data_IF_698616667604
#
_entry.id   IF_698616667604
#
_cell.length_a   1.000
_cell.length_b   1.000
_cell.length_c   1.000
_cell.angle_alpha   90.00
_cell.angle_beta   90.00
_cell.angle_gamma   90.00
#
_symmetry.space_group_name_H-M   'P 1'
#
loop_
_entity.id
_entity.type
_entity.pdbx_description
1 polymer ?
#
# COMPACT_ATOMS: atom_id res chain seq x y z
N UNK A 1 61.90 -15.00 31.62
CA UNK A 1 61.61 -13.85 30.54
C UNK A 1 60.31 -13.69 29.97
N UNK A 2 59.20 -13.42 31.27
CA UNK A 2 57.91 -13.40 30.78
C UNK A 2 56.82 -12.36 31.21
N UNK A 3 57.87 -11.53 32.79
CA UNK A 3 56.83 -10.41 33.13
C UNK A 3 56.91 -9.00 32.23
N UNK A 4 58.11 -8.89 32.07
CA UNK A 4 57.74 -7.40 31.08
C UNK A 4 57.35 -7.64 29.52
N UNK A 5 57.28 -8.75 29.44
CA UNK A 5 55.91 -8.64 28.33
C UNK A 5 54.89 -8.70 28.33
N UNK A 6 54.28 -9.27 29.27
CA UNK A 6 52.89 -9.51 29.72
C UNK A 6 52.81 -7.60 30.07
N UNK A 7 53.47 -7.26 31.18
CA UNK A 7 53.22 -5.87 31.45
C UNK A 7 53.42 -4.69 30.09
N UNK A 8 54.10 -5.18 29.11
CA UNK A 8 54.19 -4.29 27.83
C UNK A 8 53.00 -4.24 27.22
N UNK A 9 52.40 -5.80 27.02
CA UNK A 9 51.39 -6.09 26.61
C UNK A 9 50.15 -5.40 26.91
N UNK A 10 50.17 -5.14 28.40
CA UNK A 10 48.94 -4.74 28.98
C UNK A 10 48.46 -2.98 28.81
N UNK A 11 50.19 -2.84 29.18
CA UNK A 11 50.24 -1.10 28.81
C UNK A 11 49.41 -0.45 27.07
N UNK A 12 50.40 -1.49 26.07
CA UNK A 12 50.26 -1.58 25.10
C UNK A 12 48.26 -1.26 24.65
N UNK A 13 47.62 -2.40 25.22
CA UNK A 13 46.19 -2.78 24.86
C UNK A 13 45.30 -1.61 25.67
N UNK A 14 45.56 -1.07 26.54
CA UNK A 14 44.66 -0.19 27.20
C UNK A 14 45.08 1.06 26.64
N UNK A 15 46.16 1.44 25.76
CA UNK A 15 46.15 2.71 25.01
C UNK A 15 45.40 2.55 23.57
N UNK A 16 45.45 1.36 23.38
CA UNK A 16 44.37 0.78 22.13
C UNK A 16 42.96 0.90 22.46
N UNK A 17 42.61 0.74 23.39
CA UNK A 17 41.12 0.70 23.98
C UNK A 17 40.73 2.18 24.01
N UNK A 18 41.73 2.79 24.77
CA UNK A 18 41.26 4.37 24.96
C UNK A 18 41.69 4.95 24.04
N UNK A 19 42.02 4.56 22.84
CA UNK A 19 42.09 5.41 21.58
C UNK A 19 40.72 4.65 20.76
N UNK A 20 40.23 3.72 20.70
CA UNK A 20 39.29 3.43 19.96
C UNK A 20 37.85 3.67 21.08
N UNK A 21 37.80 4.10 22.33
CA UNK A 21 36.78 4.34 23.20
C UNK A 21 36.51 6.14 22.52
N UNK A 22 38.20 6.74 22.74
CA UNK A 22 38.22 8.30 21.94
C UNK A 22 37.63 8.49 20.55
N UNK A 23 37.72 7.35 19.34
CA UNK A 23 37.49 7.35 18.24
C UNK A 23 35.38 7.01 18.35
N UNK A 24 35.34 6.12 19.36
CA UNK A 24 33.87 6.05 19.36
C UNK A 24 32.54 7.21 19.62
N UNK A 25 33.64 8.17 20.75
CA UNK A 25 33.17 9.13 21.43
C UNK A 25 32.90 10.49 20.32
N UNK A 26 33.99 10.40 19.50
CA UNK A 26 34.03 11.43 18.44
C UNK A 26 33.14 10.82 17.39
N UNK A 27 33.08 9.81 17.20
CA UNK A 27 31.66 9.77 15.91
C UNK A 27 30.55 9.75 16.66
N UNK A 28 30.32 9.50 17.42
CA UNK A 28 29.32 9.75 18.20
C UNK A 28 28.48 11.17 18.17
N UNK A 29 29.77 12.34 18.59
CA UNK A 29 29.20 13.24 18.64
C UNK A 29 29.36 14.09 17.29
N UNK A 30 30.03 13.28 16.28
CA UNK A 30 29.37 13.92 15.47
C UNK A 30 28.09 13.83 14.35
N UNK A 31 27.58 12.06 14.89
CA UNK A 31 26.27 11.62 14.11
C UNK A 31 24.98 12.93 15.26
N UNK A 32 25.79 13.18 16.51
CA UNK A 32 24.29 14.12 16.81
C UNK A 32 24.40 15.50 16.59
N UNK A 33 25.91 16.05 16.56
CA UNK A 33 26.10 17.28 15.42
C UNK A 33 25.30 17.08 13.92
N UNK A 34 25.22 16.13 13.63
CA UNK A 34 24.43 16.16 11.70
C UNK A 34 23.31 15.90 12.43
N UNK A 35 22.79 14.77 13.05
CA UNK A 35 21.46 15.08 13.40
C UNK A 35 20.62 17.21 14.09
N UNK A 36 21.53 17.37 15.28
CA UNK A 36 20.78 18.71 15.50
C UNK A 36 20.69 19.77 13.78
N UNK A 37 21.55 19.39 13.14
CA UNK A 37 22.28 20.20 11.99
C UNK A 37 20.26 20.02 11.08
N UNK A 38 20.39 18.84 10.90
CA UNK A 38 18.47 18.38 10.32
C UNK A 38 17.23 18.85 10.99
N UNK A 39 17.65 18.60 12.45
CA UNK A 39 16.52 19.42 13.08
C UNK A 39 16.52 20.93 13.06
N UNK A 40 17.51 21.86 12.82
CA UNK A 40 17.25 23.17 12.67
C UNK A 40 16.48 23.29 11.27
N UNK A 41 17.29 22.49 10.44
CA UNK A 41 16.91 22.87 8.84
C UNK A 41 14.90 22.05 8.44
N UNK A 42 14.61 21.39 9.61
CA UNK A 42 13.20 21.05 9.68
C UNK A 42 11.96 21.78 10.21
N UNK A 43 13.02 22.70 11.16
CA UNK A 43 11.87 23.81 12.12
C UNK A 43 11.25 24.42 10.50
N UNK A 44 9.37 24.56 10.56
CA UNK A 44 9.35 24.96 9.61
C UNK A 44 9.01 26.57 10.66
N UNK A 45 9.27 27.76 9.82
CA UNK A 45 9.34 29.05 10.15
C UNK A 45 7.80 29.06 10.24
N UNK A 46 7.49 30.20 11.17
CA UNK A 46 6.26 30.16 11.84
C UNK A 46 5.29 30.78 10.74
N UNK A 47 5.95 31.52 9.48
CA UNK A 47 5.26 32.10 8.50
C UNK A 47 4.73 31.06 7.53
N UNK A 48 5.27 29.52 7.24
CA UNK A 48 4.61 28.82 6.48
C UNK A 48 4.06 28.19 7.53
N UNK A 49 3.57 28.18 8.77
CA UNK A 49 1.97 27.32 9.82
C UNK A 49 0.96 28.05 9.18
N UNK A 50 1.04 29.78 8.74
CA UNK A 50 -0.12 30.55 8.20
C UNK A 50 -0.42 30.24 6.92
N UNK A 51 0.52 29.31 6.23
CA UNK A 51 -0.49 29.26 5.10
C UNK A 51 -1.58 28.13 4.62
N UNK A 52 -1.88 27.42 6.08
CA UNK A 52 -3.30 26.74 6.18
C UNK A 52 -4.37 27.98 6.22
N UNK A 53 -4.30 29.08 5.66
CA UNK A 53 -5.97 29.75 5.64
C UNK A 53 -6.62 28.83 4.69
N UNK A 54 -7.69 27.91 5.88
CA UNK A 54 -8.83 27.60 5.58
C UNK A 54 -9.42 28.14 4.20
N UNK A 55 -8.99 27.53 3.05
CA UNK A 55 -9.51 28.70 1.94
C UNK A 55 -11.18 28.34 2.15
N UNK A 56 -11.71 29.44 2.49
CA UNK A 56 -13.44 29.77 2.67
C UNK A 56 -13.79 29.06 1.72
N UNK A 57 -14.50 28.22 2.02
CA UNK A 57 -15.62 27.45 1.09
C UNK A 57 -16.54 28.81 -0.18
N UNK A 58 -15.72 28.45 -1.66
CA UNK A 58 -15.94 29.35 -2.69
C UNK A 58 -17.60 29.80 -2.48
N UNK A 59 -18.20 30.93 -2.54
CA UNK A 59 -19.28 31.39 -2.58
C UNK A 59 -20.60 30.58 -3.19
N UNK A 60 -19.72 30.00 -4.38
CA UNK A 60 -20.51 29.60 -5.51
C UNK A 60 -20.71 27.89 -5.24
N UNK A 61 -20.18 27.61 -4.30
CA UNK A 61 -20.05 25.69 -4.52
C UNK A 61 -21.67 25.48 -4.70
N UNK A 62 -21.57 24.55 -5.62
CA UNK A 62 -23.18 23.63 -6.28
C UNK A 62 -23.74 22.92 -4.97
N UNK A 63 -24.44 23.65 -4.42
CA UNK A 63 -24.92 22.74 -3.24
C UNK A 63 -25.97 21.89 -3.61
N UNK A 64 -25.15 20.32 -3.76
CA UNK A 64 -26.34 19.04 -4.00
C UNK A 64 -27.00 19.00 -3.37
N UNK A 65 -28.21 19.39 -3.15
CA UNK A 65 -29.31 19.11 -2.65
C UNK A 65 -29.37 17.64 -2.59
N UNK A 66 -28.56 16.74 -2.61
CA UNK A 66 -29.10 15.09 -2.92
C UNK A 66 -29.65 15.08 -1.35
N UNK A 67 -30.58 14.70 -1.21
CA UNK A 67 -31.51 13.95 -0.32
C UNK A 67 -30.29 13.02 0.17
N UNK A 68 -29.57 12.96 1.25
CA UNK A 68 -28.67 11.29 1.48
C UNK A 68 -29.70 10.30 2.04
N UNK A 69 -30.55 9.54 1.34
CA UNK A 69 -31.16 8.09 1.47
C UNK A 69 -30.54 7.68 2.94
N UNK A 70 -30.05 7.61 3.91
CA UNK A 70 -28.87 6.70 4.18
C UNK A 70 -29.80 5.06 4.21
N UNK A 71 -28.94 4.67 3.33
CA UNK A 71 -29.04 3.20 3.21
C UNK A 71 -30.21 2.72 4.62
N UNK A 72 -31.40 1.99 4.63
CA UNK A 72 -31.71 1.69 5.59
C UNK A 72 -31.46 0.78 6.32
N UNK A 73 -30.56 -0.06 6.04
CA UNK A 73 -29.42 -1.29 6.94
C UNK A 73 -28.02 -1.33 6.20
N UNK A 74 -27.18 -0.62 6.60
CA UNK A 74 -25.50 -0.73 6.42
C UNK A 74 -25.49 -2.85 6.30
N UNK A 75 -25.78 -3.23 6.75
CA UNK A 75 -25.94 -4.93 6.33
C UNK A 75 -26.57 -5.41 5.13
N UNK A 76 -27.31 -4.24 4.34
CA UNK A 76 -27.68 -4.72 2.95
C UNK A 76 -26.51 -4.19 1.69
N UNK A 77 -25.28 -3.21 2.46
CA UNK A 77 -24.22 -3.20 1.52
C UNK A 77 -23.65 -4.76 1.19
N UNK A 78 -23.49 -4.60 -0.09
CA UNK A 78 -22.52 -6.64 0.18
C UNK A 78 -21.11 -6.50 0.65
N UNK A 79 -20.46 -5.46 0.33
CA UNK A 79 -19.21 -5.23 1.06
C UNK A 79 -18.89 -5.29 2.66
N UNK A 80 -19.83 -5.49 2.81
CA UNK A 80 -19.81 -5.18 4.77
C UNK A 80 -19.25 -5.94 5.49
N UNK A 81 -19.57 -7.29 4.84
CA UNK A 81 -19.00 -8.59 5.85
C UNK A 81 -17.56 -8.62 5.66
N UNK A 82 -16.75 -8.08 4.37
CA UNK A 82 -15.50 -8.16 3.88
C UNK A 82 -15.11 -7.12 4.53
N UNK A 83 -15.30 -6.09 5.11
CA UNK A 83 -15.11 -5.04 6.21
C UNK A 83 -14.90 -5.22 7.86
N UNK A 84 -15.95 -5.70 8.38
CA UNK A 84 -16.18 -6.32 9.48
C UNK A 84 -15.00 -7.39 9.60
N UNK A 85 -14.99 -8.45 8.36
CA UNK A 85 -14.35 -9.29 8.98
C UNK A 85 -12.79 -9.35 9.63
N UNK A 86 -12.47 -8.47 8.60
CA UNK A 86 -10.88 -8.03 8.07
C UNK A 86 -10.03 -6.85 9.41
N UNK A 87 -9.25 -8.02 10.20
CA UNK A 87 -8.72 -6.65 11.31
C UNK A 87 -7.75 -6.79 10.75
N UNK A 88 -6.84 -5.45 9.95
CA UNK A 88 -5.47 -5.06 9.68
C UNK A 88 -4.51 -5.17 10.95
N UNK A 89 -5.08 -5.06 12.50
CA UNK A 89 -3.85 -5.57 13.40
C UNK A 89 -3.64 -7.08 13.84
N UNK A 90 -4.48 -8.10 13.41
CA UNK A 90 -4.46 -9.20 13.51
C UNK A 90 -3.59 -9.97 12.38
N UNK A 91 -2.38 -10.90 12.32
CA UNK A 91 -1.05 -10.96 11.87
C UNK A 91 -2.11 -12.26 11.13
N UNK A 92 -2.80 -12.82 11.50
CA UNK A 92 -3.83 -13.78 10.97
C UNK A 92 -4.61 -13.69 9.73
N UNK A 93 -5.43 -12.58 10.15
CA UNK A 93 -6.44 -11.83 9.19
C UNK A 93 -5.36 -11.14 7.86
N UNK A 94 -4.70 -10.79 8.22
CA UNK A 94 -3.77 -9.97 6.93
C UNK A 94 -3.39 -11.59 6.05
N UNK A 95 -2.42 -12.36 6.69
CA UNK A 95 -1.97 -13.43 6.14
C UNK A 95 -3.28 -14.32 5.10
N UNK A 96 -4.37 -14.47 5.77
CA UNK A 96 -5.63 -15.36 5.32
C UNK A 96 -6.03 -14.27 4.02
N UNK A 97 -6.10 -13.19 4.18
CA UNK A 97 -6.18 -11.68 3.04
C UNK A 97 -5.32 -12.20 1.63
N UNK A 98 -3.92 -11.89 2.27
CA UNK A 98 -2.58 -11.89 1.22
C UNK A 98 -3.03 -13.34 0.61
N UNK A 99 -3.19 -14.30 1.20
CA UNK A 99 -3.43 -15.70 0.28
C UNK A 99 -5.10 -15.43 -0.40
N UNK A 100 -5.66 -15.09 0.22
CA UNK A 100 -6.76 -14.85 -0.93
C UNK A 100 -6.76 -14.14 -2.02
N UNK A 101 -6.07 -12.94 -1.68
CA UNK A 101 -5.68 -11.99 -3.31
C UNK A 101 -4.57 -12.50 -4.19
N UNK A 102 -3.88 -13.70 -3.54
CA UNK A 102 -2.94 -14.26 -4.35
C UNK A 102 -3.17 -15.23 -4.98
N UNK A 103 -4.43 -16.15 -4.63
CA UNK A 103 -5.19 -17.04 -5.32
C UNK A 103 -6.37 -15.95 -6.19
N UNK A 104 -6.92 -15.01 -6.04
CA UNK A 104 -7.74 -14.40 -7.06
C UNK A 104 -6.61 -14.04 -8.18
N UNK A 105 -5.64 -13.95 -7.97
CA UNK A 105 -4.31 -13.36 -8.72
C UNK A 105 -3.64 -14.11 -9.69
N UNK A 106 -3.68 -15.85 -9.55
CA UNK A 106 -4.08 -16.95 -10.55
C UNK A 106 -5.04 -16.92 -11.14
N UNK A 107 -5.98 -16.83 -10.26
CA UNK A 107 -7.75 -16.86 -11.25
C UNK A 107 -7.41 -16.27 -12.59
N UNK A 108 -7.02 -14.28 -11.82
CA UNK A 108 -7.32 -13.19 -13.05
C UNK A 108 -6.00 -13.33 -14.19
N UNK A 109 -5.15 -14.28 -14.31
CA UNK A 109 -4.36 -14.38 -14.81
C UNK A 109 -4.60 -15.76 -15.96
N UNK A 110 -5.47 -16.25 -15.35
CA UNK A 110 -6.47 -17.49 -16.02
C UNK A 110 -7.30 -16.66 -17.12
N UNK A 111 -8.24 -15.70 -16.01
CA UNK A 111 -9.08 -15.30 -17.03
C UNK A 111 -8.83 -14.60 -18.67
N UNK A 112 -7.49 -13.66 -18.08
CA UNK A 112 -6.76 -13.04 -18.95
C UNK A 112 -6.42 -13.63 -19.79
N UNK A 113 -5.64 -15.01 -19.45
CA UNK A 113 -5.14 -16.01 -20.79
C UNK A 113 -6.45 -16.34 -21.65
N UNK A 114 -7.41 -16.88 -20.72
CA UNK A 114 -8.90 -16.98 -21.69
C UNK A 114 -8.84 -16.22 -22.96
N UNK A 115 -8.98 -14.72 -22.04
CA UNK A 115 -9.60 -13.98 -22.96
C UNK A 115 -8.92 -13.61 -24.25
N UNK A 116 -7.40 -13.68 -24.05
CA UNK A 116 -6.51 -13.63 -25.16
C UNK A 116 -6.47 -14.93 -26.37
N UNK A 117 -7.19 -16.12 -25.50
CA UNK A 117 -7.88 -17.04 -26.68
C UNK A 117 -8.65 -16.63 -27.51
N UNK A 118 -9.65 -15.50 -26.89
CA UNK A 118 -10.93 -15.29 -27.61
C UNK A 118 -12.03 -15.97 -27.14
N UNK A 119 -11.66 -16.98 -25.78
CA UNK A 119 -12.79 -17.76 -25.31
C UNK A 119 -13.84 -16.72 -23.91
N UNK A 120 -13.89 -15.98 -24.47
CA UNK A 120 -14.70 -15.02 -24.05
C UNK A 120 -16.12 -15.57 -22.74
N UNK A 121 -16.52 -16.76 -22.91
CA UNK A 121 -17.56 -17.20 -22.02
C UNK A 121 -16.53 -17.62 -20.87
N UNK A 122 -15.65 -18.64 -20.93
CA UNK A 122 -14.48 -18.71 -20.06
C UNK A 122 -13.94 -17.46 -19.44
N UNK A 123 -13.46 -16.55 -19.96
CA UNK A 123 -12.80 -15.38 -19.40
C UNK A 123 -14.09 -14.49 -18.43
N UNK A 124 -15.40 -14.23 -18.93
CA UNK A 124 -16.33 -13.96 -18.29
C UNK A 124 -16.54 -14.62 -17.30
N UNK A 125 -16.75 -15.98 -16.93
CA UNK A 125 -17.24 -16.56 -15.75
C UNK A 125 -16.50 -16.33 -14.62
N UNK A 126 -15.23 -16.36 -15.21
CA UNK A 126 -13.87 -16.81 -13.65
C UNK A 126 -13.78 -14.69 -13.44
N UNK A 127 -13.98 -14.26 -14.30
CA UNK A 127 -14.10 -12.81 -13.84
C UNK A 127 -15.25 -12.71 -12.56
N UNK A 128 -16.52 -13.01 -12.84
CA UNK A 128 -17.80 -13.01 -12.00
C UNK A 128 -17.50 -14.08 -10.99
N UNK A 129 -16.65 -14.62 -10.77
CA UNK A 129 -16.55 -15.94 -9.85
C UNK A 129 -15.27 -14.74 -8.79
N UNK A 130 -14.40 -14.04 -9.33
CA UNK A 130 -13.18 -12.95 -8.93
C UNK A 130 -14.37 -11.76 -7.86
N UNK A 131 -14.88 -11.58 -8.63
CA UNK A 131 -15.80 -10.09 -8.18
C UNK A 131 -16.76 -10.67 -7.18
N UNK A 132 -17.38 -11.48 -7.29
CA UNK A 132 -18.42 -12.43 -5.83
C UNK A 132 -17.45 -12.33 -5.07
N UNK A 133 -15.88 -12.77 -5.37
CA UNK A 133 -15.13 -13.22 -4.08
C UNK A 133 -14.55 -11.64 -2.93
N UNK A 134 -14.66 -10.96 -4.08
CA UNK A 134 -13.95 -9.28 -3.82
C UNK A 134 -14.16 -8.37 -4.76
N UNK A 135 -15.52 -7.85 -4.44
CA UNK A 135 -15.97 -6.80 -5.34
C UNK A 135 -15.45 -5.15 -5.53
N UNK A 136 -14.25 -5.09 -4.54
CA UNK A 136 -13.50 -4.01 -4.80
C UNK A 136 -12.24 -4.16 -5.77
N UNK A 137 -12.47 -5.81 -6.56
CA UNK A 137 -11.46 -5.99 -7.81
C UNK A 137 -11.64 -5.50 -8.58
N UNK A 138 -10.85 -4.18 -9.13
CA UNK A 138 -11.21 -3.44 -10.29
C UNK A 138 -10.90 -3.91 -11.62
N UNK A 139 -9.51 -4.79 -11.42
CA UNK A 139 -8.90 -5.29 -12.95
C UNK A 139 -9.87 -6.21 -13.39
N UNK A 140 -10.89 -7.28 -12.81
CA UNK A 140 -11.57 -8.25 -12.90
C UNK A 140 -12.73 -7.53 -13.70
N UNK A 141 -13.17 -6.37 -12.84
CA UNK A 141 -14.60 -5.26 -13.66
C UNK A 141 -14.39 -4.73 -15.55
N UNK A 142 -12.70 -4.58 -15.33
CA UNK A 142 -12.52 -3.43 -15.97
C UNK A 142 -12.21 -4.80 -17.69
N UNK A 143 -11.97 -5.86 -16.85
CA UNK A 143 -11.94 -6.77 -18.24
C UNK A 143 -13.42 -7.77 -18.41
N UNK A 144 -13.44 -7.59 -17.58
CA UNK A 144 -15.79 -7.99 -17.43
C UNK A 144 -16.29 -6.84 -18.79
N UNK A 145 -15.91 -5.46 -18.54
CA UNK A 145 -16.76 -4.66 -19.74
C UNK A 145 -15.89 -4.55 -20.86
N UNK A 146 -14.19 -5.19 -20.95
CA UNK A 146 -13.88 -5.20 -22.16
C UNK A 146 -14.25 -6.35 -23.01
N UNK A 147 -14.83 -7.71 -22.40
CA UNK A 147 -15.25 -9.19 -22.66
C UNK A 147 -16.40 -8.16 -23.48
N UNK A 148 -17.35 -7.54 -22.48
CA UNK A 148 -19.03 -7.35 -23.12
C UNK A 148 -19.07 -6.59 -23.99
N UNK A 149 -17.92 -5.73 -24.42
CA UNK A 149 -17.59 -5.01 -25.87
C UNK A 149 -17.29 -5.88 -26.57
N UNK A 150 -16.13 -6.78 -27.05
CA UNK A 150 -16.05 -7.34 -27.52
C UNK A 150 -16.88 -8.78 -28.12
N UNK A 151 -17.67 -9.02 -26.99
CA UNK A 151 -19.44 -9.55 -27.80
C UNK A 151 -19.97 -8.81 -28.60
N UNK A 152 -20.19 -7.46 -27.94
CA UNK A 152 -21.14 -6.60 -28.93
C UNK A 152 -20.74 -6.37 -30.17
N UNK A 153 -19.11 -6.62 -30.31
CA UNK A 153 -18.60 -6.73 -31.63
C UNK A 153 -18.63 -7.77 -32.90
N UNK A 154 -18.75 -8.89 -31.81
CA UNK A 154 -18.86 -9.86 -32.52
C UNK A 154 -20.36 -10.28 -33.38
N UNK A 155 -21.15 -9.84 -32.19
CA UNK A 155 -22.92 -9.50 -32.66
C UNK A 155 -22.97 -8.79 -33.72
N UNK A 156 -22.26 -7.65 -33.76
CA UNK A 156 -22.83 -6.55 -35.00
C UNK A 156 -21.93 -7.01 -36.26
N UNK A 157 -20.84 -7.88 -36.22
CA UNK A 157 -20.23 -8.24 -37.72
C UNK A 157 -20.98 -9.37 -37.90
N UNK A 158 -21.74 -10.35 -37.37
CA UNK A 158 -22.46 -11.70 -37.58
C UNK A 158 -23.79 -11.14 -38.57
N UNK A 159 -24.27 -9.89 -38.08
CA UNK A 159 -25.57 -9.12 -38.09
C UNK A 159 -25.52 -8.33 -39.60
N UNK A 160 -24.52 -8.14 -39.65
CA UNK A 160 -23.96 -7.52 -41.18
C UNK A 160 -24.00 -8.41 -41.98
N UNK A 161 -25.23 -8.71 -43.38
CA UNK A 161 -24.80 -9.22 -44.71
C UNK A 161 -23.77 -8.88 -45.76
#
# INVERSE_FOLDING_TARGET
MNEQLVALWNRLRRRVDHLAIAALVVLLAATALLYWAEQEARTPTPTEAMGLQAQSTPANWPRVKTKFEHPKDIREVPDFDDLMGFDPFDPRSVEIRAEMVARLDKQFEAAYGAFRRGDLEKAEQICRDIIKQMPSRRDAADLLRQIREQRKKQDAATKSP
#
